data_IF_441404694209
#
_entry.id   IF_441404694209
#
_cell.length_a   1.000
_cell.length_b   1.000
_cell.length_c   1.000
_cell.angle_alpha   90.00
_cell.angle_beta   90.00
_cell.angle_gamma   90.00
#
_symmetry.space_group_name_H-M   'P 1'
#
loop_
_entity.id
_entity.type
_entity.pdbx_description
1 polymer ?
#
# COMPACT_ATOMS: atom_id res chain seq x y z
N UNK A 1 -11.44 -9.01 0.51
CA UNK A 1 -10.38 -9.84 1.26
C UNK A 1 -9.33 -9.17 1.09
N UNK A 2 -8.38 -9.63 1.94
CA UNK A 2 -6.75 -9.08 2.09
C UNK A 2 -6.10 -10.92 1.64
N UNK A 3 -5.30 -10.48 0.05
CA UNK A 3 -4.22 -11.67 -0.53
C UNK A 3 -3.23 -11.80 -0.15
N UNK A 4 -2.45 -12.30 0.63
CA UNK A 4 -0.94 -12.30 0.44
C UNK A 4 -0.27 -13.26 -0.69
N UNK A 5 0.63 -12.42 -0.84
CA UNK A 5 1.66 -13.29 -1.70
C UNK A 5 3.09 -13.42 -1.33
N UNK A 6 3.25 -14.62 -1.44
CA UNK A 6 4.25 -15.33 -0.79
C UNK A 6 5.27 -15.75 -1.96
N UNK A 7 6.68 -15.45 -2.04
CA UNK A 7 7.71 -16.20 -2.83
C UNK A 7 9.24 -15.78 -2.60
N UNK A 8 9.84 -16.14 -3.58
CA UNK A 8 11.25 -15.55 -3.40
C UNK A 8 11.27 -14.38 -4.07
N UNK A 9 12.54 -13.43 -3.83
CA UNK A 9 12.99 -12.42 -4.36
C UNK A 9 13.51 -12.84 -5.87
N UNK A 10 12.28 -11.62 -6.99
CA UNK A 10 12.63 -11.76 -8.15
C UNK A 10 11.64 -12.77 -8.60
N UNK A 11 10.76 -13.50 -7.74
CA UNK A 11 9.58 -14.09 -8.58
C UNK A 11 8.42 -13.82 -9.05
N UNK A 12 8.50 -11.87 -9.42
CA UNK A 12 7.64 -11.14 -10.09
C UNK A 12 6.25 -10.97 -9.29
N UNK A 13 6.55 -10.91 -7.93
CA UNK A 13 5.32 -10.36 -6.89
C UNK A 13 5.10 -8.51 -7.60
N UNK A 14 6.31 -7.86 -7.34
CA UNK A 14 6.41 -6.56 -7.22
C UNK A 14 5.74 -6.03 -8.70
N UNK A 15 5.67 -7.01 -9.95
CA UNK A 15 5.55 -6.62 -11.13
C UNK A 15 4.25 -7.26 -11.27
N UNK A 16 3.41 -7.89 -10.82
CA UNK A 16 2.32 -8.35 -10.39
C UNK A 16 1.28 -7.53 -10.13
N UNK A 17 1.53 -6.28 -8.66
CA UNK A 17 1.20 -5.47 -8.27
C UNK A 17 1.26 -4.26 -9.24
N UNK A 18 2.18 -3.92 -9.91
CA UNK A 18 2.43 -2.86 -11.12
C UNK A 18 1.36 -3.39 -12.28
N UNK A 19 1.05 -4.09 -12.65
CA UNK A 19 0.11 -4.62 -13.73
C UNK A 19 -1.40 -4.46 -13.25
N UNK A 20 -1.32 -4.81 -12.10
CA UNK A 20 -2.52 -4.29 -11.12
C UNK A 20 -2.87 -2.96 -11.24
N UNK A 21 -2.02 -2.31 -10.74
CA UNK A 21 -2.26 -1.18 -10.56
C UNK A 21 -2.11 -0.10 -12.05
N UNK A 22 -1.84 -0.77 -13.44
CA UNK A 22 -1.77 -0.41 -14.66
C UNK A 22 -0.19 0.57 -14.81
N UNK A 23 0.78 0.64 -13.43
CA UNK A 23 1.87 0.83 -14.11
C UNK A 23 2.57 0.21 -14.81
N UNK A 24 2.30 -0.42 -15.58
CA UNK A 24 2.81 -2.07 -16.18
C UNK A 24 1.98 -2.68 -17.21
N UNK A 25 2.30 -2.86 -18.40
CA UNK A 25 1.40 -3.19 -19.39
C UNK A 25 0.88 -5.03 -19.07
N UNK A 26 -0.03 -5.30 -19.36
CA UNK A 26 -0.17 -7.00 -19.32
C UNK A 26 0.51 -7.17 -20.61
N UNK A 27 1.57 -8.48 -20.37
CA UNK A 27 1.59 -8.97 -22.31
C UNK A 27 0.64 -10.06 -22.98
N UNK A 28 -0.36 -10.69 -22.36
CA UNK A 28 -1.21 -11.16 -22.26
C UNK A 28 -2.18 -11.18 -21.52
N UNK A 29 -3.15 -11.73 -21.62
CA UNK A 29 -4.60 -11.94 -20.40
C UNK A 29 -5.31 -10.70 -20.00
N UNK A 30 -6.05 -10.49 -19.30
CA UNK A 30 -6.84 -9.59 -18.77
C UNK A 30 -6.60 -9.24 -17.18
N UNK A 31 -7.28 -7.83 -16.58
CA UNK A 31 -6.90 -7.35 -15.36
C UNK A 31 -8.46 -7.05 -15.11
N UNK A 32 -9.20 -7.41 -14.41
CA UNK A 32 -10.86 -7.32 -14.31
C UNK A 32 -10.73 -6.73 -12.57
N UNK A 33 -12.08 -5.65 -12.58
CA UNK A 33 -12.57 -5.09 -11.45
C UNK A 33 -13.90 -4.82 -11.25
N UNK A 34 -14.47 -5.90 -10.73
CA UNK A 34 -16.17 -6.25 -10.62
C UNK A 34 -16.49 -6.60 -11.86
N UNK A 35 -16.14 -7.63 -11.90
CA UNK A 35 -16.32 -8.36 -13.99
C UNK A 35 -15.95 -7.18 -15.23
N UNK A 36 -15.64 -6.08 -14.63
CA UNK A 36 -15.55 -4.94 -15.72
C UNK A 36 -13.52 -5.36 -15.82
N UNK A 37 -13.35 -5.94 -17.49
CA UNK A 37 -11.87 -5.20 -18.13
C UNK A 37 -11.55 -4.07 -17.92
N UNK A 38 -10.10 -3.66 -16.85
CA UNK A 38 -9.31 -2.23 -16.68
C UNK A 38 -7.70 -2.37 -17.20
N UNK A 39 -7.83 -3.33 -18.23
CA UNK A 39 -6.47 -3.81 -18.92
C UNK A 39 -5.82 -2.29 -19.14
N UNK A 40 -6.65 -1.66 -20.14
CA UNK A 40 -6.14 -0.29 -20.89
C UNK A 40 -6.62 0.48 -19.83
N UNK A 41 -7.11 0.88 -18.43
CA UNK A 41 -7.84 1.92 -17.77
C UNK A 41 -6.17 2.62 -17.09
N UNK A 42 -5.97 3.59 -17.26
CA UNK A 42 -4.71 4.59 -16.63
C UNK A 42 -4.76 4.18 -15.33
N UNK A 43 -3.53 4.75 -14.65
CA UNK A 43 -3.65 4.20 -13.40
C UNK A 43 -4.04 5.03 -12.37
N UNK A 44 -4.61 6.30 -12.76
CA UNK A 44 -4.83 7.67 -12.54
C UNK A 44 -6.66 7.30 -12.26
N UNK A 45 -7.16 6.65 -12.39
CA UNK A 45 -8.54 6.35 -13.42
C UNK A 45 -9.25 5.12 -12.17
N UNK A 46 -8.20 4.07 -11.89
CA UNK A 46 -8.28 2.97 -10.77
C UNK A 46 -8.91 3.17 -9.85
N UNK A 47 -8.26 4.39 -9.18
CA UNK A 47 -8.62 4.55 -7.78
C UNK A 47 -7.75 3.66 -6.90
N UNK A 48 -7.30 3.42 -7.13
CA UNK A 48 -6.06 2.01 -6.47
C UNK A 48 -4.50 2.55 -5.41
N UNK A 49 -4.94 2.37 -3.94
CA UNK A 49 -3.73 2.58 -3.63
C UNK A 49 -2.66 1.78 -3.71
N UNK A 50 -1.17 2.72 -3.43
CA UNK A 50 0.15 1.83 -3.78
C UNK A 50 0.72 2.58 -2.52
N UNK A 51 1.83 1.52 -1.98
CA UNK A 51 2.53 1.35 -1.32
C UNK A 51 3.92 0.52 -1.55
N UNK A 52 4.93 1.04 -2.43
CA UNK A 52 6.04 1.05 -2.95
C UNK A 52 6.92 0.24 -2.10
N UNK A 53 8.13 -0.39 -2.20
CA UNK A 53 8.82 -0.57 -1.32
C UNK A 53 9.72 0.56 -1.59
N UNK A 54 10.34 1.14 -1.91
CA UNK A 54 10.39 2.66 -1.57
C UNK A 54 9.80 3.16 -1.53
N UNK A 55 10.07 4.30 -0.30
CA UNK A 55 8.89 5.33 0.02
C UNK A 55 8.42 6.06 -0.40
N UNK A 56 9.07 6.73 -1.43
CA UNK A 56 8.54 7.98 -3.00
C UNK A 56 8.04 8.92 -2.24
N UNK A 57 8.80 9.61 -1.23
CA UNK A 57 7.52 10.48 -0.40
C UNK A 57 8.17 11.87 -1.00
N UNK A 58 7.43 13.10 -1.53
CA UNK A 58 7.47 14.27 -2.03
C UNK A 58 8.66 15.20 -1.09
N UNK A 59 9.94 15.14 -1.45
CA UNK A 59 11.30 15.67 -0.64
C UNK A 59 10.42 17.21 0.11
N UNK A 60 9.98 17.78 -0.97
CA UNK A 60 9.37 19.19 -1.10
C UNK A 60 8.44 19.62 -0.48
N UNK A 61 7.74 18.53 0.63
CA UNK A 61 6.58 18.19 1.45
C UNK A 61 6.71 18.04 2.81
N UNK A 62 6.39 18.47 3.68
CA UNK A 62 6.23 17.91 4.96
C UNK A 62 4.97 16.27 4.90
N UNK A 63 5.35 16.21 6.10
CA UNK A 63 4.87 14.72 6.50
C UNK A 63 2.89 14.76 5.82
N UNK A 64 2.11 16.00 6.38
CA UNK A 64 1.04 16.37 6.49
C UNK A 64 0.64 16.57 4.98
N UNK A 65 1.56 17.37 4.23
CA UNK A 65 1.23 17.43 2.81
C UNK A 65 1.46 16.74 1.78
N UNK A 66 2.64 15.08 2.15
CA UNK A 66 2.36 14.00 1.76
C UNK A 66 1.27 13.37 1.89
N UNK A 67 0.52 13.28 2.95
CA UNK A 67 -0.36 12.15 3.46
C UNK A 67 -2.02 12.56 3.08
N UNK A 68 -2.14 14.36 3.13
CA UNK A 68 -3.01 15.13 2.43
C UNK A 68 -3.29 14.84 0.73
N UNK A 69 -1.77 14.59 0.22
CA UNK A 69 -1.88 14.98 -1.88
C UNK A 69 -3.01 14.91 -2.03
N UNK A 70 -2.99 13.15 -2.22
CA UNK A 70 -4.57 12.64 -2.81
C UNK A 70 -5.55 13.48 -2.82
N UNK A 71 -5.71 13.84 -1.28
CA UNK A 71 -7.35 14.46 -0.88
C UNK A 71 -7.15 15.83 -1.61
N UNK A 72 -6.25 16.73 -1.56
CA UNK A 72 -6.28 18.16 -2.10
C UNK A 72 -6.12 17.90 -3.73
N UNK A 73 -5.87 16.84 -4.71
CA UNK A 73 -6.07 16.67 -5.90
C UNK A 73 -7.16 16.06 -5.75
N UNK A 74 -8.33 15.46 -5.86
CA UNK A 74 -9.19 15.26 -5.33
C UNK A 74 -10.35 16.69 -4.92
N UNK A 75 -10.04 17.91 -4.90
CA UNK A 75 -10.85 18.49 -4.19
C UNK A 75 -11.37 18.98 -2.89
N UNK A 76 -11.06 17.71 -2.05
CA UNK A 76 -11.44 17.86 -0.51
C UNK A 76 -10.79 19.02 -0.11
N UNK A 77 -11.62 19.78 1.20
CA UNK A 77 -11.77 21.21 1.73
C UNK A 77 -10.78 20.98 2.80
N UNK A 78 -9.70 22.15 3.39
CA UNK A 78 -8.90 21.96 3.86
C UNK A 78 -8.77 21.07 5.66
N UNK A 79 -10.28 21.71 5.92
CA UNK A 79 -10.82 20.76 7.54
C UNK A 79 -10.49 19.28 7.07
N UNK A 80 -11.76 19.01 6.40
CA UNK A 80 -11.94 17.02 6.38
C UNK A 80 -10.10 16.92 6.00
N UNK A 81 -9.69 17.61 4.74
CA UNK A 81 -7.84 16.89 4.84
C UNK A 81 -6.89 17.10 6.07
N UNK A 82 -7.45 17.73 7.26
CA UNK A 82 -6.62 17.98 8.21
C UNK A 82 -6.66 16.83 9.44
N UNK A 83 -8.53 16.74 9.20
CA UNK A 83 -9.05 15.44 10.01
C UNK A 83 -8.28 13.95 9.46
N UNK A 84 -8.45 14.38 7.98
CA UNK A 84 -7.94 12.58 7.57
C UNK A 84 -6.63 12.45 7.95
N UNK A 85 -5.71 13.54 7.59
CA UNK A 85 -4.23 13.90 7.97
C UNK A 85 -3.97 12.92 9.38
N UNK A 86 -4.98 13.61 10.77
CA UNK A 86 -4.40 13.86 12.47
C UNK A 86 -4.93 11.96 12.33
N UNK A 87 -6.01 11.48 11.83
CA UNK A 87 -6.44 10.09 11.74
C UNK A 87 -5.49 9.09 11.43
N UNK A 88 -4.59 9.22 10.29
CA UNK A 88 -4.11 8.30 9.58
C UNK A 88 -2.84 8.35 10.28
N UNK A 89 -2.29 9.63 10.58
CA UNK A 89 -1.33 9.59 11.66
C UNK A 89 -1.10 9.08 13.01
N UNK A 90 -2.51 8.70 13.77
CA UNK A 90 -2.54 8.66 14.46
C UNK A 90 -2.08 6.67 14.51
N UNK A 91 -2.82 6.33 13.27
CA UNK A 91 -2.87 5.37 13.31
C UNK A 91 -1.35 4.68 12.82
N UNK A 92 -0.66 5.16 12.27
CA UNK A 92 0.98 4.52 11.61
C UNK A 92 1.39 5.07 12.83
N UNK A 93 1.18 5.34 14.46
CA UNK A 93 2.11 5.72 15.39
C UNK A 93 3.25 6.76 15.54
N UNK A 94 2.54 7.95 14.15
CA UNK A 94 3.12 9.12 13.95
C UNK A 94 2.31 10.07 14.78
N UNK A 95 2.01 10.72 15.68
CA UNK A 95 0.96 11.37 15.85
C UNK A 95 1.98 12.97 15.90
N UNK A 96 0.99 13.99 15.86
CA UNK A 96 1.82 15.48 15.47
C UNK A 96 3.26 14.98 14.81
N UNK A 97 3.51 14.33 13.99
CA UNK A 97 4.31 14.52 13.27
C UNK A 97 4.31 15.61 11.99
N UNK A 98 3.14 15.81 11.68
CA UNK A 98 2.14 16.57 10.76
C UNK A 98 3.18 17.32 10.31
N UNK A 99 3.85 18.68 10.75
CA UNK A 99 4.91 19.69 9.81
C UNK A 99 6.32 18.97 10.11
N UNK A 100 6.87 17.87 10.24
CA UNK A 100 8.15 17.06 10.03
C UNK A 100 8.07 17.35 8.86
N UNK A 101 9.66 17.68 8.09
CA UNK A 101 10.20 17.52 6.71
C UNK A 101 10.19 15.76 6.65
N UNK A 102 10.25 15.68 5.66
CA UNK A 102 10.22 13.96 5.37
C UNK A 102 11.51 13.49 5.07
N UNK A 103 12.55 14.55 4.31
CA UNK A 103 14.06 13.98 4.57
C UNK A 103 14.53 13.33 6.09
N UNK A 104 13.88 14.18 7.09
CA UNK A 104 14.72 14.12 8.61
C UNK A 104 14.33 12.90 9.20
N UNK A 105 13.07 11.96 8.32
CA UNK A 105 12.70 10.93 9.17
C UNK A 105 13.78 9.74 8.53
N UNK A 106 13.51 9.11 9.82
CA UNK A 106 14.34 7.63 9.84
C UNK A 106 13.41 6.72 8.72
N UNK A 107 13.98 5.42 8.10
CA UNK A 107 13.51 5.05 7.17
C UNK A 107 11.72 4.33 7.74
N UNK A 108 11.95 3.63 8.84
CA UNK A 108 10.99 3.40 9.21
C UNK A 108 9.33 4.57 9.40
N UNK A 109 9.81 5.74 9.75
CA UNK A 109 8.99 7.11 9.93
C UNK A 109 8.70 7.07 8.19
N UNK A 110 9.41 6.80 7.32
CA UNK A 110 8.91 7.29 6.19
C UNK A 110 8.11 6.44 5.63
N UNK A 111 8.37 4.81 5.36
CA UNK A 111 7.17 3.94 5.26
C UNK A 111 5.91 4.16 5.99
N UNK A 112 6.28 4.24 6.98
CA UNK A 112 4.70 4.72 7.80
C UNK A 112 3.98 6.17 7.32
N UNK A 113 4.33 6.62 7.00
CA UNK A 113 4.17 8.71 6.16
C UNK A 113 3.64 7.51 4.95
N UNK A 114 4.29 7.01 3.95
CA UNK A 114 3.85 6.20 2.45
C UNK A 114 2.57 5.66 2.71
N UNK A 115 2.92 4.50 3.25
CA UNK A 115 1.74 4.19 4.23
C UNK A 115 -0.26 4.89 4.17
N UNK A 116 -0.10 5.75 5.44
CA UNK A 116 -0.84 7.09 5.25
C UNK A 116 -0.97 7.36 4.33
N UNK A 117 -0.14 7.93 3.04
CA UNK A 117 -0.17 8.29 2.23
C UNK A 117 -1.07 7.62 1.25
N UNK A 118 -1.24 6.27 0.73
CA UNK A 118 -1.73 5.02 0.30
C UNK A 118 -3.15 5.20 0.57
N UNK A 119 -3.52 5.37 1.68
CA UNK A 119 -5.09 5.27 2.65
C UNK A 119 -5.66 6.60 2.93
N UNK A 120 -4.71 7.58 2.52
CA UNK A 120 -5.96 9.11 2.64
C UNK A 120 -7.23 9.30 1.67
N UNK A 121 -6.43 8.90 0.31
CA UNK A 121 -7.75 9.06 -0.84
C UNK A 121 -9.02 8.04 -0.53
N UNK A 122 -8.82 7.16 0.57
CA UNK A 122 -9.76 6.07 0.76
C UNK A 122 -9.93 5.28 -0.91
N UNK A 123 -8.85 4.32 -0.98
CA UNK A 123 -8.65 3.97 -2.55
C UNK A 123 -9.72 2.61 -2.49
N UNK A 124 -10.24 1.97 -3.44
CA UNK A 124 -11.15 1.07 -3.47
C UNK A 124 -10.20 -0.26 -3.55
N UNK A 125 -8.92 -0.32 -3.50
CA UNK A 125 -8.29 -1.51 -2.99
C UNK A 125 -6.85 -1.51 -2.83
N UNK A 126 -6.16 -1.72 -1.66
CA UNK A 126 -4.70 -1.60 -1.38
C UNK A 126 -3.76 -2.45 -2.15
N UNK A 127 -2.64 -1.77 -2.90
CA UNK A 127 -1.42 -2.59 -3.57
C UNK A 127 -0.59 -2.89 -2.57
N UNK A 128 -0.03 -3.23 -1.46
CA UNK A 128 1.16 -3.43 -1.04
C UNK A 128 2.27 -4.01 -1.47
N UNK A 129 3.87 -3.62 -1.36
CA UNK A 129 4.30 -4.07 -1.95
C UNK A 129 5.81 -3.79 -0.81
N UNK A 130 6.00 -5.11 -0.30
CA UNK A 130 7.12 -5.05 1.32
C UNK A 130 6.53 -3.84 1.96
N UNK A 131 5.48 -3.44 2.54
CA UNK A 131 5.21 -2.44 3.20
C UNK A 131 5.36 -2.21 4.87
N UNK A 132 6.19 -3.54 5.52
CA UNK A 132 6.61 -3.31 7.05
C UNK A 132 7.64 -3.74 7.02
N UNK A 133 8.97 -3.79 5.88
CA UNK A 133 10.13 -4.80 5.77
C UNK A 133 11.06 -3.64 6.24
N UNK A 134 12.02 -3.60 7.00
CA UNK A 134 12.97 -3.10 7.85
C UNK A 134 12.49 -1.91 9.24
N UNK A 135 11.14 -2.57 9.64
CA UNK A 135 10.59 -1.84 10.96
C UNK A 135 11.50 -2.80 12.18
N UNK A 136 11.98 -2.45 13.31
CA UNK A 136 12.12 -3.25 14.62
C UNK A 136 10.55 -4.38 14.65
N UNK A 137 10.91 -5.66 15.15
CA UNK A 137 9.57 -6.39 15.55
C UNK A 137 8.64 -5.63 16.57
N UNK A 138 8.80 -5.33 17.73
CA UNK A 138 7.50 -4.20 18.34
C UNK A 138 6.72 -3.51 17.58
N UNK A 139 7.44 -2.65 16.58
CA UNK A 139 6.47 -2.05 15.61
C UNK A 139 5.90 -2.52 14.37
N UNK A 140 6.72 -3.68 13.62
CA UNK A 140 6.52 -4.50 12.61
C UNK A 140 4.70 -4.80 13.63
N UNK A 141 4.79 -6.01 14.49
CA UNK A 141 3.63 -6.53 14.90
C UNK A 141 2.12 -5.76 14.90
N UNK A 142 2.50 -4.72 15.88
CA UNK A 142 1.35 -3.79 15.98
C UNK A 142 0.90 -3.38 14.47
N UNK A 143 2.11 -2.56 13.50
CA UNK A 143 1.32 -2.24 12.58
C UNK A 143 0.53 -3.06 11.69
N UNK A 144 0.94 -4.46 11.81
CA UNK A 144 0.73 -5.36 10.94
C UNK A 144 -0.97 -5.81 11.77
N UNK A 145 -1.25 -5.51 13.22
CA UNK A 145 -2.57 -5.57 13.36
C UNK A 145 -3.43 -4.53 13.49
N UNK A 146 -2.60 -3.56 13.01
CA UNK A 146 -3.90 -2.51 13.21
C UNK A 146 -4.03 -1.65 11.89
N UNK A 147 -3.13 -2.54 10.61
CA UNK A 147 -3.68 -2.56 8.97
C UNK A 147 -4.70 -3.65 9.24
N UNK A 148 -4.46 -4.84 9.33
CA UNK A 148 -5.36 -5.66 9.24
C UNK A 148 -6.99 -5.15 9.69
N UNK A 149 -6.92 -4.68 10.95
CA UNK A 149 -8.06 -4.19 11.73
C UNK A 149 -8.66 -2.99 10.51
N UNK A 150 -7.55 -2.47 10.62
CA UNK A 150 -8.40 -1.07 9.22
C UNK A 150 -8.91 -1.34 7.78
N UNK A 151 -8.40 -2.38 7.47
CA UNK A 151 -8.47 -3.25 6.28
C UNK A 151 -9.85 -4.32 6.37
N UNK A 152 -10.24 -4.63 7.28
CA UNK A 152 -11.31 -5.58 7.68
C UNK A 152 -12.31 -4.53 7.87
N UNK A 153 -12.33 -3.55 8.77
CA UNK A 153 -13.25 -2.68 9.35
C UNK A 153 -13.78 -1.53 8.20
N UNK A 154 -12.82 -1.53 7.23
CA UNK A 154 -13.42 -0.48 5.94
C UNK A 154 -13.80 -1.99 4.65
N UNK A 155 -13.82 -2.69 5.20
CA UNK A 155 -14.29 -3.44 3.70
C UNK A 155 -13.40 -3.53 2.54
N UNK A 156 -11.59 -3.16 2.73
CA UNK A 156 -11.10 -2.45 1.91
C UNK A 156 -10.04 -3.62 1.38
N UNK A 157 -10.17 -4.11 0.03
CA UNK A 157 -9.49 -5.11 -0.41
C UNK A 157 -8.23 -4.86 -0.37
N UNK A 158 -7.26 -5.69 -0.01
CA UNK A 158 -5.76 -5.78 -0.49
C UNK A 158 -4.97 -6.75 -1.27
N UNK A 159 -4.46 -6.48 -1.89
CA UNK A 159 -3.11 -7.53 -2.29
C UNK A 159 -2.06 -7.22 -1.67
N UNK A 160 -1.45 -8.34 -0.69
CA UNK A 160 -0.14 -8.22 0.04
C UNK A 160 1.21 -8.68 -0.55
N UNK A 161 2.33 -8.08 -0.70
CA UNK A 161 3.21 -8.68 -1.32
C UNK A 161 4.30 -8.58 0.08
N UNK A 162 4.89 -9.88 0.40
CA UNK A 162 6.02 -9.83 1.22
C UNK A 162 6.97 -11.40 0.86
N UNK A 163 7.72 -11.67 2.08
CA UNK A 163 8.63 -12.17 2.37
C UNK A 163 8.38 -12.84 3.39
N UNK A 164 7.92 -12.40 4.18
CA UNK A 164 7.49 -13.27 6.02
C UNK A 164 6.46 -13.97 5.95
N UNK A 165 6.22 -15.24 6.10
CA UNK A 165 5.12 -16.21 6.15
C UNK A 165 4.42 -15.60 7.57
N UNK A 166 4.47 -14.91 8.47
CA UNK A 166 4.44 -14.28 10.15
C UNK A 166 3.53 -13.30 9.48
N UNK A 167 3.77 -12.13 8.83
CA UNK A 167 3.27 -10.78 8.14
C UNK A 167 2.16 -11.36 7.59
N UNK A 168 2.21 -12.10 6.52
CA UNK A 168 1.45 -12.87 5.72
C UNK A 168 -0.08 -13.29 6.57
N UNK A 169 0.82 -14.41 7.47
CA UNK A 169 -0.42 -14.83 8.13
C UNK A 169 -1.24 -13.87 9.00
N UNK A 170 -0.32 -13.10 9.48
CA UNK A 170 -0.80 -12.10 10.51
C UNK A 170 -1.75 -11.33 9.85
N UNK A 171 -1.77 -10.50 8.71
CA UNK A 171 -2.48 -9.84 7.84
C UNK A 171 -3.22 -10.41 6.82
N UNK A 172 -3.30 -11.22 6.23
CA UNK A 172 -4.11 -11.70 5.39
C UNK A 172 -5.21 -12.62 5.95
N UNK A 173 -5.97 -12.65 4.93
CA UNK A 173 -7.69 -13.63 4.71
C UNK A 173 -7.37 -14.95 4.25
N UNK A 174 -5.70 -15.04 3.26
CA UNK A 174 -5.82 -16.02 2.42
C UNK A 174 -4.13 -15.45 1.70
N UNK A 175 -3.61 -16.90 1.63
CA UNK A 175 -2.12 -16.82 1.05
C UNK A 175 -1.58 -17.41 0.06
N UNK A 176 -1.02 -16.51 -1.08
CA UNK A 176 -0.89 -17.53 -2.26
C UNK A 176 0.81 -17.52 -2.76
N UNK A 177 1.09 -18.62 -2.53
CA UNK A 177 2.95 -18.65 -3.22
C UNK A 177 2.82 -18.60 -5.11
N UNK A 178 3.31 -17.84 -5.31
CA UNK A 178 4.05 -17.63 -6.30
C UNK A 178 5.46 -18.13 -6.35
N UNK A 179 5.77 -19.25 -6.76
CA UNK A 179 6.42 -20.76 -7.19
C UNK A 179 7.39 -19.60 -8.33
N UNK A 180 8.63 -19.83 -8.79
CA UNK A 180 9.47 -19.98 -9.75
C UNK A 180 7.69 -19.68 -11.05
N UNK A 181 8.07 -18.61 -11.43
CA UNK A 181 6.99 -18.41 -12.80
C UNK A 181 7.89 -19.25 -14.11
N UNK A 182 8.76 -20.11 -13.70
CA UNK A 182 9.52 -21.29 -14.97
C UNK A 182 9.82 -22.45 -14.06
N UNK A 183 8.90 -23.56 -14.00
CA UNK A 183 8.83 -24.82 -14.59
C UNK A 183 7.53 -25.63 -13.92
N UNK A 184 6.60 -26.00 -14.91
CA UNK A 184 5.90 -26.76 -15.11
C UNK A 184 5.02 -25.79 -16.58
N UNK A 185 4.64 -26.13 -17.70
CA UNK A 185 4.72 -27.95 -18.18
C UNK A 185 5.16 -27.52 -19.68
N UNK A 186 6.13 -28.62 -19.80
CA UNK A 186 6.25 -29.68 -20.85
C UNK A 186 6.06 -30.82 -20.34
#
# INVERSE_FOLDING_TARGET
EVVALLGPSGSGKSTLLRVVAGLQDVSSGVVRWDGTDITQEPTHRRRFGFVFQDEQLFPHRDVAANIGFGLRMAGTDRASVAARVGELLALVGLPGFGERDVTTLSGGEAKRVALARALAPRPRLMLLDEPLTGLDAALHDRLADDLRDLLWQAGLPAILVTHDPVEAARIADRVVHLGDLGSGSR
#
